data_IF_486240737120
#
_entry.id   IF_486240737120
#
_cell.length_a   1.000
_cell.length_b   1.000
_cell.length_c   1.000
_cell.angle_alpha   90.00
_cell.angle_beta   90.00
_cell.angle_gamma   90.00
#
_symmetry.space_group_name_H-M   'P 1'
#
loop_
_entity.id
_entity.type
_entity.pdbx_description
1 polymer ?
#
# COMPACT_ATOMS: atom_id res chain seq x y z
N UNK A 1 24.11 3.20 17.04
CA UNK A 1 22.28 3.78 16.51
C UNK A 1 21.26 2.56 16.40
N UNK A 2 20.72 2.71 17.22
CA UNK A 2 19.29 1.87 17.23
C UNK A 2 18.28 2.55 16.01
N UNK A 3 18.03 1.52 15.19
CA UNK A 3 17.22 1.47 14.01
C UNK A 3 16.45 0.35 13.84
N UNK A 4 14.61 1.13 13.78
CA UNK A 4 13.54 0.56 13.40
C UNK A 4 13.30 -0.04 12.15
N UNK A 5 12.81 -1.56 11.93
CA UNK A 5 12.71 -1.73 10.60
C UNK A 5 11.03 -2.00 10.17
N UNK A 6 10.74 -1.44 8.97
CA UNK A 6 9.14 -0.97 8.18
C UNK A 6 9.20 -1.95 7.53
N UNK A 7 8.35 -3.00 7.97
CA UNK A 7 7.44 -3.84 6.90
C UNK A 7 6.98 -3.32 5.73
N UNK A 8 6.88 -3.77 4.30
CA UNK A 8 5.76 -3.25 3.31
C UNK A 8 5.88 -4.44 2.77
N UNK A 9 4.28 -4.98 2.37
CA UNK A 9 3.92 -6.11 1.80
C UNK A 9 3.08 -6.34 0.46
N UNK A 10 4.37 -5.30 -0.02
CA UNK A 10 3.68 -5.50 -1.74
C UNK A 10 2.27 -4.49 -2.21
N UNK A 11 2.06 -5.16 -3.11
CA UNK A 11 0.60 -4.67 -3.80
C UNK A 11 -0.61 -6.09 -4.04
N UNK A 12 0.12 -7.11 -3.68
CA UNK A 12 -0.45 -8.35 -3.79
C UNK A 12 -1.15 -9.01 -2.84
N UNK A 13 -0.38 -8.84 -1.47
CA UNK A 13 -0.56 -9.26 -0.35
C UNK A 13 -0.95 -7.67 0.97
N UNK A 14 -2.25 -8.00 1.56
CA UNK A 14 -2.34 -6.80 2.28
C UNK A 14 -2.01 -7.23 3.90
N UNK A 15 -1.67 -5.93 4.78
CA UNK A 15 -1.75 -6.16 6.05
C UNK A 15 -3.65 -6.36 6.15
N UNK A 16 -4.04 -6.19 7.30
CA UNK A 16 -5.01 -6.70 7.72
C UNK A 16 -5.50 -5.24 8.41
N UNK A 17 -6.44 -4.46 8.44
CA UNK A 17 -6.31 -2.92 9.20
C UNK A 17 -6.40 -2.97 10.72
N UNK A 18 -6.60 -3.69 11.57
CA UNK A 18 -5.98 -4.02 12.89
C UNK A 18 -4.55 -4.58 13.08
N UNK A 19 -3.53 -4.92 12.24
CA UNK A 19 -2.39 -5.67 11.84
C UNK A 19 -1.57 -4.47 11.66
N UNK A 20 -2.09 -3.75 10.83
CA UNK A 20 -0.79 -2.01 10.33
C UNK A 20 -0.66 -1.59 12.00
N UNK A 21 0.68 -1.33 12.38
CA UNK A 21 0.74 -0.94 13.49
C UNK A 21 1.67 0.65 13.41
N UNK A 22 1.49 0.94 11.64
CA UNK A 22 2.01 2.30 11.52
C UNK A 22 1.46 2.52 10.12
N UNK A 23 0.70 3.79 9.98
CA UNK A 23 0.38 4.35 8.87
C UNK A 23 1.23 5.42 8.55
N UNK A 24 1.53 6.03 7.27
CA UNK A 24 1.69 7.41 6.13
C UNK A 24 1.18 7.82 5.59
N UNK A 25 0.08 9.17 5.54
CA UNK A 25 -0.49 9.69 4.94
C UNK A 25 0.23 10.11 3.59
N UNK A 26 -0.85 9.89 2.50
CA UNK A 26 0.25 10.00 1.09
C UNK A 26 -1.11 11.22 0.23
N UNK A 27 -0.21 12.48 0.09
CA UNK A 27 -1.08 13.75 -0.65
C UNK A 27 -1.88 13.07 -2.36
N UNK A 28 -2.61 13.73 -2.88
CA UNK A 28 -2.58 13.15 -4.29
C UNK A 28 -1.54 13.08 -5.32
N UNK A 29 -0.98 14.25 -4.85
CA UNK A 29 0.80 14.65 -5.98
C UNK A 29 1.51 13.21 -5.60
N UNK A 30 1.66 13.24 -4.18
CA UNK A 30 2.26 12.19 -4.03
C UNK A 30 2.02 10.74 -4.26
N UNK A 31 0.94 10.36 -4.32
CA UNK A 31 0.06 9.05 -5.00
C UNK A 31 0.43 8.98 -6.24
N UNK A 32 0.15 10.31 -6.89
CA UNK A 32 0.57 9.83 -8.59
C UNK A 32 2.07 9.80 -8.64
N UNK A 33 2.73 10.86 -8.32
CA UNK A 33 4.28 10.52 -8.04
C UNK A 33 4.72 8.63 -8.21
N UNK A 34 4.02 8.71 -7.48
CA UNK A 34 3.82 6.89 -6.69
C UNK A 34 3.60 5.74 -7.82
N UNK A 35 2.41 6.41 -8.29
CA UNK A 35 1.88 5.89 -9.82
C UNK A 35 2.65 5.73 -10.90
N UNK A 36 3.34 6.82 -11.29
CA UNK A 36 4.27 7.30 -12.23
C UNK A 36 5.70 6.48 -12.27
N UNK A 37 6.40 6.34 -11.11
CA UNK A 37 7.37 5.65 -10.50
C UNK A 37 7.16 3.87 -10.60
N UNK A 38 6.10 3.31 -10.38
CA UNK A 38 5.37 2.25 -10.44
C UNK A 38 5.38 1.72 -11.75
N UNK A 39 4.70 2.60 -12.59
CA UNK A 39 4.57 2.43 -14.43
C UNK A 39 5.90 2.43 -15.35
N UNK A 40 6.81 3.33 -14.63
CA UNK A 40 8.13 3.48 -15.27
C UNK A 40 9.16 2.06 -14.94
N UNK A 41 8.58 1.43 -14.30
CA UNK A 41 9.24 0.59 -13.61
C UNK A 41 8.79 -0.92 -14.80
N UNK A 42 9.13 -1.17 -15.95
CA UNK A 42 8.71 -2.32 -17.06
C UNK A 42 8.51 -3.50 -16.21
N UNK A 43 9.43 -4.02 -15.49
CA UNK A 43 9.49 -5.28 -14.62
C UNK A 43 8.15 -5.89 -13.70
N UNK A 44 7.69 -4.63 -13.09
CA UNK A 44 6.05 -4.43 -12.47
C UNK A 44 4.64 -4.10 -13.46
N UNK A 45 4.87 -3.66 -15.01
CA UNK A 45 4.13 -3.33 -15.99
C UNK A 45 3.07 -4.81 -16.52
N UNK A 46 4.12 -5.96 -16.42
CA UNK A 46 3.48 -7.30 -16.71
C UNK A 46 2.66 -7.78 -15.40
N UNK A 47 1.71 -8.54 -16.32
CA UNK A 47 0.46 -9.43 -15.07
C UNK A 47 1.17 -10.33 -14.38
N UNK A 48 0.97 -10.09 -13.37
CA UNK A 48 1.74 -10.73 -12.15
C UNK A 48 1.88 -12.07 -12.88
N UNK A 49 3.25 -12.73 -12.55
CA UNK A 49 3.43 -13.64 -13.14
C UNK A 49 2.61 -15.31 -12.54
N UNK A 50 2.64 -14.74 -11.28
CA UNK A 50 0.85 -15.64 -10.84
C UNK A 50 -0.10 -14.52 -10.52
N UNK A 51 -0.80 -14.47 -11.22
CA UNK A 51 -1.57 -13.32 -10.80
C UNK A 51 -2.96 -14.73 -10.19
N UNK A 52 -3.05 -14.98 -9.06
CA UNK A 52 -3.80 -15.48 -7.73
C UNK A 52 -5.30 -15.32 -7.84
N UNK A 53 -5.70 -15.06 -9.42
CA UNK A 53 -7.41 -14.73 -9.58
C UNK A 53 -7.75 -14.08 -10.54
N UNK A 54 -9.01 -13.72 -10.82
CA UNK A 54 -9.75 -13.15 -12.27
C UNK A 54 -9.17 -11.44 -12.08
N UNK A 55 -8.56 -10.68 -10.97
CA UNK A 55 -8.53 -9.28 -10.99
C UNK A 55 -7.46 -8.78 -11.98
N UNK A 56 -8.17 -8.20 -12.84
CA UNK A 56 -7.25 -8.07 -14.26
C UNK A 56 -6.93 -6.28 -14.02
N UNK A 57 -6.79 -5.84 -12.57
CA UNK A 57 -5.84 -4.49 -12.94
C UNK A 57 -4.79 -4.61 -12.67
N UNK A 58 -4.19 -3.54 -13.18
CA UNK A 58 -2.29 -3.49 -13.52
C UNK A 58 -2.11 -3.44 -11.91
N UNK A 59 -0.53 -2.91 -11.62
CA UNK A 59 0.02 -2.98 -10.20
C UNK A 59 -0.15 -1.57 -9.44
N UNK A 60 -0.30 -0.38 -10.59
CA UNK A 60 -0.56 0.74 -9.76
C UNK A 60 -2.01 0.74 -9.72
N UNK A 61 -2.54 0.04 -10.18
CA UNK A 61 -3.99 0.43 -9.88
C UNK A 61 -4.50 -0.18 -8.56
N UNK A 62 -3.76 -0.98 -8.43
CA UNK A 62 -4.09 -2.04 -7.10
C UNK A 62 -3.20 -1.01 -6.21
N UNK A 63 -2.06 -0.54 -6.41
CA UNK A 63 -1.16 -0.07 -5.51
C UNK A 63 -2.09 1.19 -5.18
N UNK A 64 -2.76 2.04 -6.17
CA UNK A 64 -3.33 3.44 -5.70
C UNK A 64 -4.83 2.56 -4.89
N UNK A 65 -5.80 1.73 -5.23
CA UNK A 65 -7.09 1.53 -4.84
C UNK A 65 -6.63 1.02 -3.38
N UNK A 66 -5.88 0.67 -2.75
CA UNK A 66 -5.39 -0.35 -1.34
C UNK A 66 -5.43 0.85 -0.48
N UNK A 67 -4.45 1.92 -0.97
CA UNK A 67 -3.89 3.21 -0.19
C UNK A 67 -5.09 4.34 0.31
N UNK A 68 -6.30 4.13 -0.93
CA UNK A 68 -7.03 4.61 -0.44
C UNK A 68 -8.05 3.78 0.48
N UNK A 69 -8.25 2.25 -0.47
CA UNK A 69 -9.28 1.30 0.39
C UNK A 69 -8.63 1.61 2.40
N UNK A 70 -7.45 1.65 3.07
CA UNK A 70 -7.05 1.57 4.13
C UNK A 70 -7.28 3.05 4.48
N UNK A 71 -7.03 3.96 3.90
CA UNK A 71 -8.01 5.45 4.35
C UNK A 71 -9.27 5.31 4.46
N UNK A 72 -9.77 4.80 3.74
CA UNK A 72 -11.56 4.89 4.02
C UNK A 72 -11.94 4.10 5.20
N UNK A 73 -11.48 2.72 5.14
CA UNK A 73 -11.38 1.98 6.41
C UNK A 73 -11.35 2.65 7.52
N UNK A 74 -10.36 3.33 7.77
CA UNK A 74 -9.71 3.71 9.18
C UNK A 74 -10.81 5.46 9.27
N UNK A 75 -11.02 5.68 8.13
CA UNK A 75 -12.16 6.80 8.52
C UNK A 75 -13.46 6.53 8.74
N UNK A 76 -13.84 5.43 8.28
CA UNK A 76 -14.94 4.20 8.96
C UNK A 76 -14.79 3.97 10.44
N UNK A 77 -14.06 3.67 10.77
CA UNK A 77 -13.15 3.43 12.30
C UNK A 77 -13.95 4.03 12.75
N UNK A 78 -14.07 5.87 12.92
CA UNK A 78 -13.41 6.91 13.37
C UNK A 78 -12.64 7.74 13.43
N UNK A 79 -11.43 7.48 12.49
CA UNK A 79 -10.03 8.22 12.79
C UNK A 79 -9.96 9.23 11.69
N UNK A 80 -8.91 9.98 11.96
CA UNK A 80 -9.12 11.11 11.16
C UNK A 80 -8.98 11.02 9.87
N UNK A 81 -9.59 11.43 8.64
CA UNK A 81 -9.90 11.49 7.13
C UNK A 81 -8.62 11.65 6.48
N UNK A 82 -8.01 10.62 5.76
CA UNK A 82 -7.49 11.34 4.77
C UNK A 82 -7.34 10.54 3.41
N UNK A 83 -6.82 11.61 2.07
CA UNK A 83 -7.11 10.79 0.61
C UNK A 83 -6.35 9.53 0.57
N UNK A 84 -4.80 8.81 1.10
CA UNK A 84 -4.82 7.74 1.27
C UNK A 84 -3.52 7.09 1.78
N UNK A 85 -4.05 6.10 2.45
CA UNK A 85 -2.59 5.57 3.74
C UNK A 85 -1.91 4.44 3.19
N UNK A 86 -0.33 4.66 3.46
CA UNK A 86 0.45 3.52 3.40
C UNK A 86 0.84 2.91 4.93
N UNK A 87 0.50 1.11 4.84
CA UNK A 87 0.42 0.64 5.75
C UNK A 87 1.96 0.03 6.36
N UNK A 88 2.04 -0.10 7.31
CA UNK A 88 3.90 -0.87 7.48
C UNK A 88 3.31 -1.61 9.25
N UNK A 89 4.05 -2.33 8.97
CA UNK A 89 4.23 -3.65 10.26
C UNK A 89 6.00 -3.44 10.49
N UNK A 90 6.25 -3.41 11.94
CA UNK A 90 7.69 -3.01 12.63
C UNK A 90 7.87 -4.95 12.47
N UNK A 91 9.00 -4.42 12.04
CA UNK A 91 10.17 -6.10 12.26
C UNK A 91 10.52 -6.04 13.54
N UNK A 92 9.97 -7.67 14.08
CA UNK A 92 10.46 -7.60 15.78
C UNK A 92 11.24 -9.15 15.03
N UNK A 93 12.91 -9.23 16.09
CA UNK A 93 13.66 -10.09 15.75
C UNK A 93 13.06 -11.38 17.13
N UNK A 94 12.45 -12.14 16.41
CA UNK A 94 11.54 -13.38 17.33
C UNK A 94 13.14 -14.41 17.25
#
# INVERSE_FOLDING_TARGET
QQFEVWLYRGAWEEWEPHVIERVVPVSPDDLERKKMAIFRHQSQKDRAMFPGGSDSREFWQRAEDRNRQTAKVYDQLGLPEFYALEGFVQWRDE
#
